data_IF_236509151450
#
_entry.id   IF_236509151450
#
_cell.length_a   1.000
_cell.length_b   1.000
_cell.length_c   1.000
_cell.angle_alpha   90.00
_cell.angle_beta   90.00
_cell.angle_gamma   90.00
#
_symmetry.space_group_name_H-M   'P 1'
#
loop_
_entity.id
_entity.type
_entity.pdbx_description
1 polymer ?
#
# COMPACT_ATOMS: atom_id res chain seq x y z
N UNK A 1 -6.95 10.55 -10.42
CA UNK A 1 -8.50 10.38 -10.84
C UNK A 1 -7.94 11.24 -12.15
N UNK A 2 -7.69 12.28 -12.11
CA UNK A 2 -7.42 13.46 -12.94
C UNK A 2 -6.64 13.25 -14.24
N UNK A 3 -5.51 12.12 -14.25
CA UNK A 3 -5.25 11.03 -15.11
C UNK A 3 -6.31 10.67 -16.17
N UNK A 4 -7.23 9.88 -15.02
CA UNK A 4 -8.46 8.76 -16.04
C UNK A 4 -9.50 9.69 -16.50
N UNK A 5 -9.46 11.12 -16.64
CA UNK A 5 -10.62 11.79 -16.91
C UNK A 5 -10.32 11.84 -18.62
N UNK A 6 -11.32 12.25 -19.71
CA UNK A 6 -11.12 11.68 -21.07
C UNK A 6 -10.61 13.02 -21.25
N UNK A 7 -10.68 14.21 -21.06
CA UNK A 7 -10.13 15.13 -21.50
C UNK A 7 -8.08 15.49 -21.19
N UNK A 8 -7.93 14.86 -20.65
CA UNK A 8 -5.98 14.21 -20.20
C UNK A 8 -6.01 13.01 -21.01
N UNK A 9 -6.89 11.84 -20.61
CA UNK A 9 -6.74 10.58 -21.93
C UNK A 9 -7.91 9.81 -21.98
N UNK A 10 -7.73 9.75 -23.22
CA UNK A 10 -8.78 8.86 -23.34
C UNK A 10 -9.08 7.23 -23.34
N UNK A 11 -10.42 6.49 -22.79
CA UNK A 11 -10.15 5.19 -22.67
C UNK A 11 -9.58 4.90 -21.15
N UNK A 12 -9.59 5.74 -20.06
CA UNK A 12 -8.64 5.29 -19.00
C UNK A 12 -10.13 5.54 -17.71
N UNK A 13 -11.10 5.52 -17.98
CA UNK A 13 -12.26 5.28 -17.09
C UNK A 13 -12.30 4.59 -16.06
N UNK A 14 -11.77 3.88 -16.13
CA UNK A 14 -11.67 2.33 -15.07
C UNK A 14 -10.62 3.38 -14.44
N UNK A 15 -9.78 3.79 -14.58
CA UNK A 15 -8.61 4.62 -13.00
C UNK A 15 -9.23 5.54 -12.67
N UNK A 16 -10.58 6.66 -13.27
CA UNK A 16 -10.90 7.35 -12.91
C UNK A 16 -12.15 6.95 -11.88
N UNK A 17 -12.52 5.93 -11.92
CA UNK A 17 -13.98 5.09 -11.32
C UNK A 17 -13.36 4.98 -10.19
N UNK A 18 -12.33 3.94 -10.08
CA UNK A 18 -11.52 3.09 -9.16
C UNK A 18 -11.23 4.21 -8.53
N UNK A 19 -10.24 5.23 -8.52
CA UNK A 19 -9.45 6.04 -7.87
C UNK A 19 -10.68 7.11 -6.84
N UNK A 20 -11.84 7.42 -7.92
CA UNK A 20 -12.99 8.02 -7.52
C UNK A 20 -13.70 7.44 -6.11
N UNK A 21 -13.70 6.16 -6.07
CA UNK A 21 -14.10 4.89 -4.79
C UNK A 21 -13.24 5.55 -3.95
N UNK A 22 -12.29 5.53 -4.29
CA UNK A 22 -11.02 5.49 -3.18
C UNK A 22 -11.10 6.64 -2.19
N UNK A 23 -10.83 7.71 -2.98
CA UNK A 23 -11.15 8.91 -2.34
C UNK A 23 -12.91 9.05 -1.57
N UNK A 24 -13.41 8.71 -2.17
CA UNK A 24 -14.66 8.70 -1.38
C UNK A 24 -14.86 8.17 0.21
N UNK A 25 -13.84 6.75 -0.32
CA UNK A 25 -13.54 5.80 1.11
C UNK A 25 -12.28 6.85 2.12
N UNK A 26 -11.24 7.50 1.59
CA UNK A 26 -10.29 7.97 2.36
C UNK A 26 -10.77 9.21 2.88
N UNK A 27 -11.80 10.03 2.52
CA UNK A 27 -12.53 11.18 3.29
C UNK A 27 -13.17 10.60 4.30
N UNK A 28 -14.14 9.63 4.05
CA UNK A 28 -14.44 9.22 5.02
C UNK A 28 -13.66 8.48 6.70
N UNK A 29 -12.63 8.04 5.97
CA UNK A 29 -11.68 7.31 6.95
C UNK A 29 -11.41 9.21 7.37
N UNK A 30 -10.93 9.75 7.03
CA UNK A 30 -9.76 11.15 7.49
C UNK A 30 -11.34 12.20 8.14
N UNK A 31 -12.82 12.13 7.68
CA UNK A 31 -13.43 12.58 8.48
C UNK A 31 -13.47 12.01 10.13
N UNK A 32 -13.95 10.72 9.81
CA UNK A 32 -13.98 9.77 11.05
C UNK A 32 -12.62 10.05 11.78
N UNK A 33 -11.62 10.00 11.34
CA UNK A 33 -10.42 10.79 12.52
C UNK A 33 -10.41 12.17 12.70
N UNK A 34 -10.30 12.99 11.79
CA UNK A 34 -10.82 14.50 12.34
C UNK A 34 -11.76 14.97 13.19
N UNK A 35 -12.63 13.78 13.40
CA UNK A 35 -14.25 14.32 14.14
C UNK A 35 -13.81 13.23 15.64
N UNK A 36 -12.87 11.92 15.39
CA UNK A 36 -12.74 11.67 16.92
C UNK A 36 -11.53 11.36 17.52
N UNK A 37 -10.59 11.73 17.02
CA UNK A 37 -9.20 11.93 17.41
C UNK A 37 -8.99 12.65 18.61
N UNK A 38 -8.73 12.30 20.25
CA UNK A 38 -8.67 13.06 21.08
C UNK A 38 -7.52 14.50 20.96
N UNK A 39 -6.83 14.09 20.15
CA UNK A 39 -5.50 15.24 20.00
C UNK A 39 -5.64 16.60 18.97
N UNK A 40 -6.17 17.45 19.69
CA UNK A 40 -6.47 18.37 18.53
C UNK A 40 -5.65 19.10 17.88
N UNK A 41 -3.94 19.06 18.52
CA UNK A 41 -2.56 19.65 17.46
C UNK A 41 -2.70 18.54 16.33
N UNK A 42 -2.74 17.26 16.24
CA UNK A 42 -2.59 16.68 15.49
C UNK A 42 -3.54 16.23 14.09
N UNK A 43 -4.91 17.12 14.58
CA UNK A 43 -5.98 16.51 13.88
C UNK A 43 -5.66 17.98 13.14
N UNK A 44 -5.73 19.12 13.75
CA UNK A 44 -5.32 20.43 13.18
C UNK A 44 -4.17 20.60 11.93
N UNK A 45 -2.44 19.62 12.39
CA UNK A 45 -1.66 19.10 11.30
C UNK A 45 -2.48 18.52 9.93
N UNK A 46 -3.35 17.52 10.59
CA UNK A 46 -4.36 16.75 9.15
C UNK A 46 -4.89 17.64 8.91
N UNK A 47 -5.92 18.43 8.83
CA UNK A 47 -6.24 19.58 8.54
C UNK A 47 -5.64 20.43 7.71
N UNK A 48 -4.22 20.80 7.58
CA UNK A 48 -3.75 21.64 7.12
C UNK A 48 -3.07 20.92 6.20
N UNK A 49 -2.27 19.69 6.03
CA UNK A 49 -1.98 18.83 5.12
C UNK A 49 -2.61 18.32 3.82
N UNK A 50 -4.05 18.50 4.12
CA UNK A 50 -5.14 17.78 3.31
C UNK A 50 -5.79 19.57 2.63
N UNK A 51 -5.71 20.58 3.39
CA UNK A 51 -5.73 21.57 2.89
C UNK A 51 -4.52 21.80 1.80
N UNK A 52 -3.39 21.91 1.90
CA UNK A 52 -2.51 21.79 0.45
C UNK A 52 -2.31 20.94 -0.14
N UNK A 53 -2.99 19.42 0.24
CA UNK A 53 -3.05 18.83 -0.66
C UNK A 53 -4.07 19.07 -1.70
N UNK A 54 -4.93 19.46 -1.22
CA UNK A 54 -6.15 20.06 -2.02
C UNK A 54 -5.42 20.90 -2.96
N UNK A 55 -4.97 22.20 -2.36
CA UNK A 55 -4.45 23.52 -3.14
C UNK A 55 -3.43 22.99 -4.18
N UNK A 56 -2.45 21.96 -3.98
CA UNK A 56 -1.53 21.34 -4.78
C UNK A 56 -2.55 20.85 -5.83
N UNK A 57 -3.55 19.85 -5.77
CA UNK A 57 -4.03 18.98 -6.89
C UNK A 57 -4.75 20.15 -7.69
N UNK A 58 -5.31 21.36 -7.17
CA UNK A 58 -6.12 22.68 -8.11
C UNK A 58 -4.80 22.76 -8.82
N UNK A 59 -3.85 23.44 -8.20
CA UNK A 59 -2.60 23.96 -8.79
C UNK A 59 -2.16 23.02 -10.06
N UNK A 60 -1.98 21.82 -9.81
CA UNK A 60 -1.62 20.63 -10.97
C UNK A 60 -2.69 20.93 -12.03
N UNK A 61 -3.98 20.49 -11.91
CA UNK A 61 -4.76 20.70 -13.02
C UNK A 61 -4.93 21.95 -13.52
N UNK A 62 -4.61 23.26 -13.12
CA UNK A 62 -4.49 24.67 -13.58
C UNK A 62 -3.41 24.30 -14.59
N UNK A 63 -2.24 24.33 -14.61
CA UNK A 63 -1.05 24.03 -15.05
C UNK A 63 -1.19 23.12 -16.02
N UNK A 64 -1.92 22.25 -15.77
CA UNK A 64 -2.24 21.17 -17.18
C UNK A 64 -3.19 21.20 -18.02
N UNK A 65 -4.24 22.34 -17.59
CA UNK A 65 -5.10 22.84 -18.26
C UNK A 65 -4.56 24.58 -19.02
N UNK A 66 -3.70 25.13 -18.15
CA UNK A 66 -3.80 26.41 -19.37
C UNK A 66 -2.33 26.25 -20.08
N UNK A 67 -1.24 25.46 -19.60
CA UNK A 67 0.19 25.68 -20.30
C UNK A 67 0.49 24.11 -20.80
N UNK A 68 -0.39 22.98 -20.51
CA UNK A 68 -0.60 21.88 -21.88
C UNK A 68 -1.38 21.84 -22.41
N UNK A 69 -1.27 21.60 -23.64
CA UNK A 69 -2.61 20.93 -25.00
C UNK A 69 -2.05 19.51 -25.11
N UNK A 70 -1.32 19.69 -26.56
CA UNK A 70 -0.94 18.58 -26.73
C UNK A 70 -0.25 17.47 -26.02
N UNK A 71 0.46 17.62 -24.51
CA UNK A 71 1.21 17.20 -24.21
C UNK A 71 0.62 16.71 -22.55
N UNK A 72 -0.71 17.29 -22.09
CA UNK A 72 -1.11 17.26 -21.48
C UNK A 72 -1.18 15.78 -20.25
N UNK A 73 -1.54 14.93 -20.98
CA UNK A 73 -1.32 13.44 -21.06
C UNK A 73 -0.22 13.19 -20.29
N UNK A 74 0.68 13.33 -20.97
CA UNK A 74 2.39 13.40 -20.47
C UNK A 74 2.92 14.05 -19.52
N UNK A 75 3.00 15.15 -19.11
CA UNK A 75 2.65 15.95 -17.96
C UNK A 75 1.89 15.46 -16.62
N UNK A 76 0.78 15.19 -16.78
CA UNK A 76 -0.08 14.24 -15.60
C UNK A 76 0.34 13.11 -15.47
N UNK A 77 0.87 12.03 -16.17
CA UNK A 77 1.09 11.12 -16.35
C UNK A 77 1.66 10.64 -15.58
N UNK A 78 2.95 11.75 -15.71
CA UNK A 78 4.18 11.93 -15.01
C UNK A 78 4.29 11.85 -13.52
N UNK A 79 3.71 13.03 -13.09
CA UNK A 79 2.87 13.33 -11.75
C UNK A 79 2.59 11.97 -11.10
N UNK A 80 1.39 11.54 -11.78
CA UNK A 80 0.64 11.03 -11.08
C UNK A 80 1.60 9.51 -10.62
N UNK A 81 2.27 8.86 -11.74
CA UNK A 81 3.25 7.78 -11.58
C UNK A 81 4.16 7.78 -10.32
N UNK A 82 4.66 9.47 -10.11
CA UNK A 82 5.72 9.22 -9.27
C UNK A 82 4.94 9.77 -7.81
N UNK A 83 3.92 10.38 -7.75
CA UNK A 83 3.40 9.61 -6.35
C UNK A 83 3.22 8.29 -6.01
N UNK A 84 2.17 7.65 -6.81
CA UNK A 84 2.08 6.22 -6.95
C UNK A 84 3.18 5.59 -6.39
N UNK A 85 4.25 5.83 -7.20
CA UNK A 85 6.20 5.24 -6.57
C UNK A 85 5.41 5.40 -5.45
N UNK A 86 5.95 6.84 -4.80
CA UNK A 86 6.37 7.28 -3.26
C UNK A 86 5.10 6.67 -2.01
N UNK A 87 4.09 5.76 -2.83
CA UNK A 87 3.22 5.21 -1.83
C UNK A 87 3.70 4.31 -1.61
N UNK A 88 4.50 3.12 -2.54
CA UNK A 88 5.09 1.99 -1.88
C UNK A 88 6.78 2.11 -0.87
N UNK A 89 6.66 3.35 -0.15
CA UNK A 89 7.30 3.43 0.87
C UNK A 89 6.77 2.88 2.14
N UNK A 90 5.32 2.79 2.07
CA UNK A 90 4.90 2.18 3.15
C UNK A 90 4.76 0.90 3.45
N UNK A 91 4.73 0.02 2.35
CA UNK A 91 4.66 -1.50 2.51
C UNK A 91 6.48 -1.51 2.77
N UNK A 92 7.52 -0.88 2.32
CA UNK A 92 8.80 -1.19 2.80
C UNK A 92 8.95 -0.91 4.11
N UNK A 93 7.99 0.05 4.90
CA UNK A 93 7.86 0.54 6.48
C UNK A 93 7.76 -1.51 6.52
N UNK A 94 6.32 -2.16 6.35
CA UNK A 94 6.17 -3.09 7.01
C UNK A 94 7.23 -4.12 6.93
N UNK A 95 7.68 -4.60 6.00
CA UNK A 95 8.58 -5.10 5.44
C UNK A 95 9.70 -5.26 6.59
N UNK A 96 10.13 -3.71 7.04
CA UNK A 96 11.53 -3.70 7.74
C UNK A 96 10.41 -4.24 9.39
N UNK A 97 9.61 -3.67 9.58
CA UNK A 97 8.94 -4.21 10.92
C UNK A 97 8.79 -5.90 10.61
N UNK A 98 8.46 -6.45 9.61
CA UNK A 98 8.50 -8.04 9.80
C UNK A 98 9.67 -8.68 10.15
N UNK A 99 10.57 -8.04 9.19
CA UNK A 99 12.45 -8.84 9.20
C UNK A 99 12.63 -8.36 11.05
N UNK A 100 12.40 -7.20 11.46
CA UNK A 100 13.40 -6.96 12.68
C UNK A 100 11.98 -7.58 13.69
N UNK A 101 10.96 -7.83 13.41
CA UNK A 101 10.36 -8.67 14.56
C UNK A 101 9.96 -10.03 13.82
N UNK A 102 10.64 -10.67 13.00
CA UNK A 102 10.43 -12.24 13.20
C UNK A 102 9.01 -12.54 13.08
N UNK A 103 8.24 -11.76 13.01
CA UNK A 103 6.76 -11.73 12.51
C UNK A 103 6.07 -11.30 11.67
N UNK A 104 5.13 -12.21 11.18
CA UNK A 104 4.12 -11.51 10.30
C UNK A 104 2.88 -11.23 10.45
N UNK A 105 2.29 -10.68 11.83
CA UNK A 105 1.50 -10.09 12.33
C UNK A 105 0.82 -8.74 11.73
N UNK A 106 1.75 -8.01 11.34
CA UNK A 106 1.41 -6.40 10.87
C UNK A 106 1.76 -6.88 9.51
N UNK A 107 1.53 -8.02 8.67
CA UNK A 107 1.41 -8.04 7.74
C UNK A 107 0.18 -9.17 7.03
N UNK A 108 -0.86 -8.78 7.04
CA UNK A 108 -1.88 -9.93 6.81
C UNK A 108 -1.94 -10.65 5.35
N UNK A 109 -2.01 -11.78 5.52
CA UNK A 109 -2.23 -12.50 3.68
C UNK A 109 -2.86 -12.55 2.67
N UNK A 110 -4.28 -12.56 3.43
CA UNK A 110 -5.41 -12.01 2.20
C UNK A 110 -4.80 -10.23 1.44
N UNK A 111 -4.40 -9.46 2.44
CA UNK A 111 -4.44 -8.09 2.06
C UNK A 111 -3.23 -8.33 0.90
N UNK A 112 -1.86 -8.96 1.30
CA UNK A 112 -0.65 -9.30 0.69
C UNK A 112 -1.53 -9.59 -1.27
N UNK A 113 -2.00 -10.84 -1.06
CA UNK A 113 -3.00 -11.30 -2.12
C UNK A 113 -3.46 -10.66 -3.24
N UNK A 114 -4.55 -9.76 -2.14
CA UNK A 114 -5.32 -8.43 -3.41
C UNK A 114 -4.60 -7.81 -3.57
N UNK A 115 -3.04 -7.31 -2.95
CA UNK A 115 -2.23 -6.42 -3.50
C UNK A 115 -1.60 -6.54 -4.42
N UNK A 116 -1.05 -7.50 -4.36
CA UNK A 116 -0.30 -9.11 -5.81
C UNK A 116 -1.28 -9.06 -6.66
N UNK A 117 -2.85 -9.02 -6.85
CA UNK A 117 -3.50 -9.20 -7.44
C UNK A 117 -3.87 -8.36 -8.09
N UNK A 118 -4.15 -6.96 -7.51
CA UNK A 118 -4.76 -5.29 -7.98
C UNK A 118 -3.38 -5.18 -8.88
N UNK A 119 -2.01 -5.24 -8.10
CA UNK A 119 -0.69 -5.17 -9.20
C UNK A 119 -0.70 -5.88 -10.33
N UNK A 120 -0.85 -7.13 -10.37
CA UNK A 120 -1.24 -7.74 -12.50
C UNK A 120 -1.83 -7.15 -12.81
N UNK A 121 -3.37 -6.68 -11.98
CA UNK A 121 -4.84 -6.57 -13.32
C UNK A 121 -4.18 -5.05 -13.98
N UNK A 122 -3.66 -4.24 -13.18
CA UNK A 122 -3.48 -2.97 -13.46
C UNK A 122 -2.14 -3.48 -14.12
N UNK A 123 -1.25 -3.91 -14.12
CA UNK A 123 0.02 -3.97 -15.34
C UNK A 123 -0.71 -4.60 -16.59
N UNK A 124 -1.37 -5.66 -16.71
CA UNK A 124 -2.08 -6.25 -17.67
C UNK A 124 -3.17 -5.05 -18.18
N UNK A 125 -4.11 -4.31 -17.81
CA UNK A 125 -4.57 -3.30 -17.79
C UNK A 125 -3.95 -2.07 -18.81
N UNK A 126 -2.64 -1.73 -18.16
CA UNK A 126 -1.40 -0.50 -19.05
C UNK A 126 -1.15 -1.31 -19.98
N UNK A 127 -0.79 -2.69 -20.04
CA UNK A 127 -0.27 -3.07 -21.40
C UNK A 127 -1.11 -3.34 -22.50
N UNK A 128 -2.56 -3.82 -22.32
CA UNK A 128 -3.47 -3.81 -23.14
C UNK A 128 -3.28 -2.39 -24.21
N UNK A 129 -3.41 -1.08 -23.42
CA UNK A 129 -3.44 0.44 -24.70
C UNK A 129 -1.75 0.67 -24.63
N UNK A 130 -0.67 -0.40 -24.32
CA UNK A 130 0.68 0.22 -23.73
C UNK A 130 0.38 1.56 -23.50
N UNK A 131 0.03 2.12 -22.20
CA UNK A 131 -0.27 2.95 -21.08
C UNK A 131 1.01 2.51 -20.17
N UNK A 132 2.39 3.29 -20.45
CA UNK A 132 3.57 3.40 -19.96
C UNK A 132 3.28 3.63 -18.58
N UNK A 133 2.81 5.12 -17.65
CA UNK A 133 2.52 5.00 -16.60
C UNK A 133 1.68 3.93 -15.71
N UNK A 134 0.60 3.37 -15.96
CA UNK A 134 -0.13 2.40 -15.53
C UNK A 134 0.58 1.30 -15.57
N UNK A 135 1.86 0.97 -17.13
CA UNK A 135 2.67 -0.30 -16.46
C UNK A 135 3.75 -0.22 -15.25
N UNK A 136 4.36 0.87 -15.78
CA UNK A 136 5.42 0.97 -14.74
C UNK A 136 5.31 1.19 -13.60
N UNK A 137 4.17 1.70 -12.89
CA UNK A 137 3.54 2.30 -11.20
C UNK A 137 2.98 0.26 -10.89
N UNK A 138 1.96 -0.02 -11.82
CA UNK A 138 1.73 -1.64 -10.93
C UNK A 138 2.51 -2.39 -12.05
N UNK A 139 3.64 -2.50 -12.13
CA UNK A 139 4.74 -3.11 -12.59
C UNK A 139 5.58 -3.28 -11.55
N UNK A 140 5.75 -2.32 -10.92
CA UNK A 140 6.53 -2.36 -9.14
C UNK A 140 5.37 -2.57 -8.80
N UNK A 141 4.64 -2.32 -8.08
CA UNK A 141 3.37 -2.78 -7.27
C UNK A 141 3.64 -4.23 -7.48
N UNK A 142 3.26 -4.99 -8.22
CA UNK A 142 3.24 -6.24 -8.40
C UNK A 142 4.69 -6.59 -8.22
N UNK A 143 5.57 -6.53 -8.22
CA UNK A 143 7.01 -6.75 -8.03
C UNK A 143 6.94 -6.95 -6.51
N UNK A 144 6.37 -5.91 -5.92
CA UNK A 144 6.18 -5.57 -4.16
C UNK A 144 5.70 -6.61 -3.92
N UNK A 145 4.58 -7.07 -4.04
CA UNK A 145 3.40 -7.96 -4.00
C UNK A 145 4.33 -9.28 -4.08
N UNK A 146 5.09 -9.28 -4.64
CA UNK A 146 5.64 -11.23 -4.91
C UNK A 146 6.64 -10.84 -3.69
N UNK A 147 7.75 -9.72 -3.38
CA UNK A 147 8.29 -9.66 -2.34
C UNK A 147 8.04 -9.75 -1.17
N UNK A 148 6.39 -8.90 -0.96
CA UNK A 148 5.88 -9.16 -0.25
C UNK A 148 5.12 -10.30 0.31
N UNK A 149 4.80 -11.51 -0.42
CA UNK A 149 4.04 -12.89 -0.01
C UNK A 149 5.52 -13.49 -0.16
N UNK A 150 6.66 -13.66 -0.36
CA UNK A 150 7.92 -14.12 -0.36
C UNK A 150 8.38 -13.87 1.19
N UNK A 151 8.16 -12.94 2.02
CA UNK A 151 8.89 -12.53 3.06
C UNK A 151 7.35 -12.63 4.15
N UNK A 152 6.28 -12.76 3.64
CA UNK A 152 5.26 -14.04 4.41
C UNK A 152 5.59 -15.30 4.84
N UNK A 153 5.62 -16.07 3.23
CA UNK A 153 6.04 -17.47 3.32
C UNK A 153 7.40 -17.72 4.54
N UNK A 154 8.04 -17.08 3.87
CA UNK A 154 9.37 -17.64 4.64
C UNK A 154 9.63 -17.15 6.31
N UNK A 155 9.17 -16.19 6.73
CA UNK A 155 8.66 -15.49 7.86
C UNK A 155 7.44 -16.41 8.90
N UNK A 156 6.38 -16.66 8.23
CA UNK A 156 5.41 -17.20 8.46
C UNK A 156 6.41 -19.26 8.93
N UNK A 157 6.52 -19.95 7.87
CA UNK A 157 7.28 -21.08 8.59
C UNK A 157 8.33 -21.14 9.37
N UNK A 158 9.00 -20.17 9.18
CA UNK A 158 10.15 -19.81 10.25
C UNK A 158 9.93 -20.01 11.67
N UNK A 159 8.75 -18.55 11.91
CA UNK A 159 8.46 -18.54 13.06
C UNK A 159 7.12 -19.98 13.66
N UNK A 160 6.45 -20.68 12.79
CA UNK A 160 6.09 -21.62 13.21
C UNK A 160 7.27 -22.84 13.30
N UNK A 161 8.41 -22.97 13.01
CA UNK A 161 9.24 -23.50 13.32
C UNK A 161 10.00 -23.94 14.38
N UNK A 162 10.36 -22.64 15.07
CA UNK A 162 11.02 -21.76 15.83
C UNK A 162 10.05 -22.01 17.01
N UNK A 163 8.56 -21.80 17.03
CA UNK A 163 7.77 -22.15 18.48
C UNK A 163 7.55 -23.03 18.62
N UNK A 164 7.47 -24.87 17.30
CA UNK A 164 7.80 -25.90 17.87
C UNK A 164 9.25 -26.77 18.48
N UNK A 165 9.89 -25.93 18.08
CA UNK A 165 11.39 -26.28 18.69
C UNK A 165 11.32 -25.90 19.99
N UNK A 166 10.82 -24.16 20.53
CA UNK A 166 10.68 -23.54 21.64
C UNK A 166 9.60 -24.25 23.21
N UNK A 167 8.96 -24.53 22.19
CA UNK A 167 7.69 -25.59 23.36
C UNK A 167 7.85 -26.91 23.32
N UNK A 168 8.97 -27.60 22.32
CA UNK A 168 9.97 -28.88 22.82
C UNK A 168 10.95 -28.62 23.81
N UNK A 169 11.39 -27.62 23.74
CA UNK A 169 12.33 -27.55 25.02
C UNK A 169 11.81 -26.89 26.20
N UNK A 170 11.30 -26.18 26.23
CA UNK A 170 10.54 -26.37 27.01
C UNK A 170 9.38 -27.24 28.05
N UNK A 171 8.95 -28.06 27.19
CA UNK A 171 8.24 -29.62 27.45
C UNK A 171 9.33 -30.52 28.24
N UNK A 172 11.44 -31.03 27.33
CA UNK A 172 11.73 -31.03 27.80
C UNK A 172 12.74 -30.76 29.40
N UNK A 173 12.61 -29.66 29.39
CA UNK A 173 13.29 -29.10 30.38
C UNK A 173 11.70 -29.21 31.81
N UNK A 174 10.36 -29.19 31.11
CA UNK A 174 9.24 -29.58 32.60
C UNK A 174 9.48 -31.13 32.67
N UNK A 175 9.94 -32.07 31.79
CA UNK A 175 9.99 -33.18 32.17
C UNK A 175 10.86 -33.69 32.85
N UNK A 176 12.46 -32.87 32.81
CA UNK A 176 13.31 -33.27 33.41
C UNK A 176 13.64 -32.36 34.56
N UNK A 177 12.73 -31.41 35.08
CA UNK A 177 12.52 -31.15 36.73
C UNK A 177 11.83 -31.61 37.21
N UNK A 178 11.08 -32.37 36.62
CA UNK A 178 10.11 -33.29 37.80
C UNK A 178 10.96 -34.78 38.26
N UNK A 179 11.25 -34.34 39.83
CA UNK A 179 11.70 -35.39 40.46
C UNK A 179 10.93 -36.90 40.37
N UNK A 180 12.07 -37.72 39.75
CA UNK A 180 11.40 -39.17 39.95
C UNK A 180 11.70 -39.84 41.36
N UNK A 181 10.83 -38.88 42.09
CA UNK A 181 10.67 -39.31 43.51
C UNK A 181 9.08 -39.15 44.01
N UNK A 182 8.22 -40.52 43.85
CA UNK A 182 7.50 -40.59 44.80
C UNK A 182 6.73 -42.32 44.83
N UNK A 183 7.17 -43.31 45.39
CA UNK A 183 6.53 -44.18 45.98
C UNK A 183 7.35 -45.62 44.93
#
# INVERSE_FOLDING_TARGET
MFYGLPIVKKDNILVLTINSVGLVIELLYLTVYVVYANDRKKRLRVAHILLAEAALTVAVVLIAMLCFDKHRSLFVGIIADVFNIIMYAAPLGIWKKVITTKSVEYMPFWLSVAGLSNGICWTIYGLIPFDLFLLVSNGLGAIFGVIQLGLYCYFYFYGEKNSKEGAKKQSEVQLSNHPTGAA
#
